data_IF_198288088634
#
_entry.id   IF_198288088634
#
_cell.length_a   1.000
_cell.length_b   1.000
_cell.length_c   1.000
_cell.angle_alpha   90.00
_cell.angle_beta   90.00
_cell.angle_gamma   90.00
#
_symmetry.space_group_name_H-M   'P 1'
#
loop_
_entity.id
_entity.type
_entity.pdbx_description
1 polymer ?
#
# COMPACT_ATOMS: atom_id res chain seq x y z
N UNK A 1 1.00 -20.88 -5.63
CA UNK A 1 1.60 -19.52 -5.05
C UNK A 1 2.21 -19.60 -3.46
N UNK A 2 3.17 -19.34 -3.57
CA UNK A 2 3.67 -19.56 -2.43
C UNK A 2 3.10 -18.47 -1.01
N UNK A 3 3.07 -19.04 0.33
CA UNK A 3 2.77 -18.02 1.35
C UNK A 3 3.16 -16.72 1.35
N UNK A 4 4.50 -16.61 1.03
CA UNK A 4 4.78 -14.67 1.10
C UNK A 4 3.75 -14.02 -0.35
N UNK A 5 4.07 -15.13 -1.37
CA UNK A 5 3.04 -14.34 -2.65
C UNK A 5 1.72 -13.73 -2.42
N UNK A 6 0.93 -15.06 -1.52
CA UNK A 6 -0.68 -14.47 -0.92
C UNK A 6 -0.43 -13.39 -0.57
N UNK A 7 0.65 -13.29 0.71
CA UNK A 7 0.95 -11.92 1.90
C UNK A 7 0.76 -10.84 1.05
N UNK A 8 1.95 -11.01 0.24
CA UNK A 8 2.43 -9.86 -0.85
C UNK A 8 0.99 -9.32 -1.64
N UNK A 9 0.17 -10.33 -2.40
CA UNK A 9 -0.94 -9.68 -2.84
C UNK A 9 -2.21 -9.43 -1.64
N UNK A 10 -2.40 -9.45 -0.64
CA UNK A 10 -3.12 -8.91 0.16
C UNK A 10 -2.63 -7.47 1.08
N UNK A 11 -1.43 -7.75 0.65
CA UNK A 11 -1.12 -6.13 0.85
C UNK A 11 -1.37 -5.17 -0.09
N UNK A 12 -1.14 -5.73 -1.56
CA UNK A 12 -1.73 -4.58 -2.72
C UNK A 12 -2.98 -4.77 -2.50
N UNK A 13 -4.10 -5.51 -2.29
CA UNK A 13 -5.24 -5.69 -2.17
C UNK A 13 -5.65 -4.48 -1.19
N UNK A 14 -5.17 -5.07 0.21
CA UNK A 14 -5.52 -3.92 1.57
C UNK A 14 -4.74 -2.62 1.18
N UNK A 15 -3.85 -2.36 0.13
CA UNK A 15 -3.53 -1.14 0.14
C UNK A 15 -4.47 -0.49 -0.58
N UNK A 16 -5.19 -0.82 -1.33
CA UNK A 16 -5.87 0.08 -2.56
C UNK A 16 -7.62 0.62 -1.57
N UNK A 17 -7.98 -0.24 -0.48
CA UNK A 17 -9.14 0.12 0.48
C UNK A 17 -8.68 1.37 1.38
N UNK A 18 -7.74 2.00 1.87
CA UNK A 18 -8.06 3.06 2.36
C UNK A 18 -9.18 4.37 2.03
N UNK A 19 -10.12 4.91 2.68
CA UNK A 19 -10.60 5.70 2.48
C UNK A 19 -10.35 7.19 2.94
N UNK A 20 -10.42 8.18 2.18
CA UNK A 20 -10.08 9.49 2.87
C UNK A 20 -11.18 10.35 2.44
N UNK A 21 -11.25 11.32 3.18
CA UNK A 21 -12.20 12.57 3.15
C UNK A 21 -11.39 13.25 3.34
N UNK A 22 -11.47 14.95 2.81
CA UNK A 22 -10.70 15.73 2.76
C UNK A 22 -11.69 17.06 2.77
N UNK A 23 -11.10 18.32 2.49
CA UNK A 23 -11.62 19.76 2.41
C UNK A 23 -12.84 19.81 1.40
N UNK A 24 -13.86 20.23 1.64
CA UNK A 24 -14.59 20.91 0.74
C UNK A 24 -15.88 19.52 0.81
N UNK A 25 -15.96 18.87 1.17
CA UNK A 25 -17.00 18.09 1.53
C UNK A 25 -16.49 16.57 0.61
N UNK A 26 -15.63 16.26 -0.07
CA UNK A 26 -15.00 15.72 -0.88
C UNK A 26 -14.63 14.12 -0.31
N UNK A 27 -14.73 13.46 -0.81
CA UNK A 27 -14.03 11.86 -0.70
C UNK A 27 -13.85 10.83 -1.45
N UNK A 28 -13.00 9.68 -1.10
CA UNK A 28 -12.74 8.61 -2.30
C UNK A 28 -12.26 7.79 -1.22
N UNK A 29 -12.12 6.29 -2.17
CA UNK A 29 -11.23 5.55 -1.79
C UNK A 29 -10.19 5.26 -2.89
N UNK A 30 -8.97 4.77 -2.24
CA UNK A 30 -7.27 5.44 -3.15
C UNK A 30 -7.56 4.68 -4.04
N UNK A 31 -8.06 3.43 -4.52
CA UNK A 31 -8.40 2.84 -5.72
C UNK A 31 -9.10 4.04 -7.14
N UNK A 32 -9.77 4.70 -5.93
CA UNK A 32 -10.50 5.87 -7.12
C UNK A 32 -9.59 6.59 -7.56
N UNK A 33 -8.74 7.16 -6.32
CA UNK A 33 -7.89 7.91 -6.63
C UNK A 33 -6.43 7.93 -7.69
N UNK A 34 -6.20 6.54 -7.05
CA UNK A 34 -5.07 5.84 -8.01
C UNK A 34 -5.77 6.39 -9.75
N UNK A 35 -6.67 5.41 -9.80
CA UNK A 35 -7.53 5.90 -11.21
C UNK A 35 -7.81 7.03 -11.56
N UNK A 36 -8.06 8.10 -11.24
CA UNK A 36 -8.07 9.43 -11.52
C UNK A 36 -6.75 9.78 -11.42
N UNK A 37 -5.68 9.59 -11.22
CA UNK A 37 -4.12 10.05 -11.20
C UNK A 37 -3.54 9.67 -12.31
N UNK A 38 -3.51 7.96 -12.77
CA UNK A 38 -3.45 7.41 -13.92
C UNK A 38 -4.00 7.81 -15.37
N UNK A 39 -5.65 8.53 -14.75
CA UNK A 39 -6.05 9.10 -16.28
C UNK A 39 -5.34 10.56 -16.61
N UNK A 40 -5.22 10.81 -15.56
CA UNK A 40 -4.46 12.44 -15.91
C UNK A 40 -2.92 12.38 -16.61
N UNK A 41 -2.58 10.97 -16.02
CA UNK A 41 -1.19 11.43 -16.69
C UNK A 41 -0.97 10.72 -18.01
N UNK A 42 -2.22 10.59 -18.42
CA UNK A 42 -2.75 10.51 -19.96
C UNK A 42 -3.24 11.41 -20.60
N UNK A 43 -3.86 12.07 -19.95
CA UNK A 43 -4.17 13.56 -20.41
C UNK A 43 -3.65 15.07 -19.64
N UNK A 44 -3.41 14.84 -18.96
CA UNK A 44 -2.89 16.43 -18.43
C UNK A 44 -1.31 15.55 -17.42
N UNK A 45 -0.14 15.55 -17.64
CA UNK A 45 0.80 14.77 -17.33
C UNK A 45 1.53 15.44 -15.84
N UNK A 46 1.19 16.73 -16.12
CA UNK A 46 1.72 17.77 -14.77
C UNK A 46 0.92 18.16 -14.02
N UNK A 47 -0.29 17.97 -14.12
CA UNK A 47 -1.49 17.97 -12.94
C UNK A 47 -1.39 17.00 -12.11
N UNK A 48 -0.74 15.33 -12.58
CA UNK A 48 -0.90 13.99 -12.14
C UNK A 48 0.26 13.88 -11.53
N UNK A 49 1.24 14.66 -11.10
CA UNK A 49 2.49 14.84 -10.26
C UNK A 49 2.51 15.40 -9.31
N UNK A 50 1.91 14.24 -8.32
CA UNK A 50 1.77 14.64 -6.81
C UNK A 50 2.55 14.14 -6.17
N UNK A 51 3.75 13.89 -5.37
CA UNK A 51 4.62 13.02 -4.15
C UNK A 51 3.32 11.99 -3.35
N UNK A 52 2.20 12.17 -2.85
CA UNK A 52 1.70 11.67 -2.46
C UNK A 52 0.62 10.38 -3.14
N UNK A 53 0.69 10.51 -4.50
CA UNK A 53 0.39 10.12 -5.43
C UNK A 53 1.30 9.07 -6.23
N UNK A 54 2.04 9.57 -6.69
CA UNK A 54 3.45 8.80 -6.97
C UNK A 54 4.36 7.83 -6.39
N UNK A 55 4.04 8.21 -5.15
CA UNK A 55 4.94 7.28 -4.36
C UNK A 55 4.16 6.06 -3.68
N UNK A 56 3.13 5.97 -3.23
CA UNK A 56 2.41 4.75 -3.24
C UNK A 56 2.08 4.27 -4.53
N UNK A 57 1.72 4.60 -5.46
CA UNK A 57 1.83 3.82 -6.65
C UNK A 57 2.98 2.81 -7.43
N UNK A 58 4.24 4.06 -7.30
CA UNK A 58 5.39 2.81 -7.15
C UNK A 58 5.62 1.94 -5.87
N UNK A 59 4.90 1.72 -5.00
CA UNK A 59 4.77 0.63 -3.95
C UNK A 59 4.09 -0.57 -4.50
N UNK A 60 2.80 -0.04 -4.57
CA UNK A 60 2.16 -0.96 -5.47
C UNK A 60 2.64 -1.93 -6.92
N UNK A 61 3.32 -0.99 -7.63
CA UNK A 61 4.43 -1.92 -8.37
C UNK A 61 5.02 -2.69 -8.31
N UNK A 62 6.03 -1.74 -7.17
CA UNK A 62 7.08 -2.72 -6.69
C UNK A 62 6.02 -4.44 -6.04
N UNK A 63 5.33 -4.35 -5.55
CA UNK A 63 4.76 -5.40 -4.85
C UNK A 63 3.94 -6.29 -5.73
N UNK A 64 3.85 -5.73 -7.59
CA UNK A 64 3.11 -6.72 -8.34
C UNK A 64 4.57 -7.54 -8.77
N UNK A 65 5.73 -6.66 -9.14
CA UNK A 65 7.04 -7.15 -9.58
C UNK A 65 7.37 -8.60 -7.99
N UNK A 66 7.14 -8.51 -7.12
CA UNK A 66 7.55 -9.89 -6.47
C UNK A 66 6.50 -10.94 -6.28
N UNK A 67 5.21 -10.59 -7.13
CA UNK A 67 4.41 -11.70 -7.10
C UNK A 67 5.15 -12.47 -8.37
N UNK A 68 5.10 -11.52 -9.74
CA UNK A 68 5.62 -12.10 -10.78
C UNK A 68 7.33 -13.18 -11.02
N UNK A 69 8.03 -12.40 -9.80
CA UNK A 69 9.07 -13.31 -9.75
C UNK A 69 9.18 -14.28 -9.37
N UNK A 70 10.29 -15.36 -9.67
CA UNK A 70 10.52 -16.87 -9.16
C UNK A 70 10.58 -16.73 -7.83
N UNK A 71 11.55 -15.39 -7.07
CA UNK A 71 11.44 -15.67 -5.62
C UNK A 71 11.13 -14.08 -5.05
N UNK A 72 10.55 -14.12 -4.03
CA UNK A 72 10.13 -13.12 -3.48
C UNK A 72 10.98 -12.40 -2.62
N UNK A 73 11.56 -11.07 -2.89
CA UNK A 73 12.48 -10.61 -2.33
C UNK A 73 11.88 -9.63 -1.42
N UNK A 74 12.71 -9.88 0.26
CA UNK A 74 12.97 -9.34 1.63
C UNK A 74 12.54 -7.63 1.28
N UNK A 75 14.01 -7.25 0.72
CA UNK A 75 14.01 -5.72 0.28
C UNK A 75 13.12 -4.98 -0.30
N UNK A 76 13.11 -5.49 -1.71
CA UNK A 76 11.55 -4.80 -2.13
C UNK A 76 10.43 -5.15 -1.61
N UNK A 77 9.68 -6.26 -1.02
CA UNK A 77 8.32 -6.28 -0.43
C UNK A 77 8.71 -5.35 0.76
N UNK A 78 9.97 -5.12 1.68
CA UNK A 78 9.77 -4.00 3.20
C UNK A 78 9.96 -2.34 2.36
N UNK A 79 10.74 -2.32 1.18
CA UNK A 79 10.62 -0.90 0.21
C UNK A 79 9.20 -0.82 -0.08
N UNK A 80 8.71 -1.42 -0.96
CA UNK A 80 7.09 -1.09 -1.03
C UNK A 80 6.51 -1.03 -0.10
N UNK A 81 6.33 -1.85 1.39
CA UNK A 81 5.46 -1.57 2.01
C UNK A 81 6.22 0.10 2.86
N UNK A 82 6.89 0.20 2.71
CA UNK A 82 7.57 1.77 3.43
C UNK A 82 6.69 2.86 2.73
N UNK A 83 7.09 2.69 1.20
CA UNK A 83 6.07 3.38 0.68
C UNK A 83 4.60 3.66 0.41
N UNK A 84 3.74 2.38 0.50
CA UNK A 84 2.54 2.77 1.11
C UNK A 84 2.26 3.12 2.10
N UNK A 85 3.35 2.58 3.10
CA UNK A 85 2.68 2.81 4.95
C UNK A 85 3.08 4.43 5.29
N UNK A 86 3.75 4.82 4.09
CA UNK A 86 4.17 6.49 4.73
C UNK A 86 2.91 7.13 4.36
N UNK A 87 1.77 6.60 3.18
CA UNK A 87 0.87 7.32 2.62
C UNK A 87 -0.05 6.66 3.77
N UNK A 88 -0.47 5.58 4.15
CA UNK A 88 -1.58 5.04 4.78
C UNK A 88 -1.57 5.47 5.64
N UNK A 89 -0.46 5.60 6.58
CA UNK A 89 -0.17 6.22 8.15
C UNK A 89 -0.49 7.63 8.18
N UNK A 90 -0.25 8.31 7.35
CA UNK A 90 -1.14 9.65 6.96
C UNK A 90 -2.37 10.07 7.26
N UNK A 91 -2.88 8.79 6.19
CA UNK A 91 -4.68 8.88 6.00
C UNK A 91 -5.17 8.15 7.58
N UNK A 92 -4.90 7.96 8.01
CA UNK A 92 -4.89 7.04 9.18
C UNK A 92 -4.51 8.16 10.31
N UNK A 93 -3.82 8.67 10.24
CA UNK A 93 -3.65 9.99 11.26
C UNK A 93 -4.64 11.08 10.97
N UNK A 94 -4.49 11.32 9.97
CA UNK A 94 -5.68 12.46 9.96
C UNK A 94 -6.73 11.97 9.83
N UNK A 95 -7.20 10.38 9.99
CA UNK A 95 -8.62 9.67 10.37
C UNK A 95 -9.17 10.26 11.98
N UNK A 96 -7.60 10.16 12.89
CA UNK A 96 -7.26 9.73 13.77
C UNK A 96 -7.63 11.76 14.43
N UNK A 97 -7.32 12.37 13.90
CA UNK A 97 -7.31 13.73 14.11
C UNK A 97 -8.91 14.63 13.67
N UNK A 98 -9.50 13.58 13.05
CA UNK A 98 -11.24 14.46 12.70
C UNK A 98 -11.98 13.05 13.23
N UNK A 99 -11.35 12.48 14.23
CA UNK A 99 -12.29 11.10 14.91
C UNK A 99 -13.14 10.53 14.08
N UNK A 100 -12.49 10.27 12.90
CA UNK A 100 -13.64 9.69 11.65
C UNK A 100 -12.70 8.23 11.76
N UNK A 101 -13.74 7.64 12.10
CA UNK A 101 -13.92 6.19 12.19
C UNK A 101 -13.92 5.07 11.37
N UNK A 102 -14.68 6.08 10.26
CA UNK A 102 -14.79 4.89 8.41
C UNK A 102 -13.12 5.23 8.07
N UNK A 103 -12.76 6.31 8.18
CA UNK A 103 -10.85 6.50 7.62
C UNK A 103 -10.22 5.44 8.24
N UNK A 104 -10.29 5.50 9.71
CA UNK A 104 -9.80 4.48 10.47
C UNK A 104 -9.75 2.99 10.11
N UNK A 105 -11.24 2.69 10.27
CA UNK A 105 -11.05 1.23 9.85
C UNK A 105 -10.70 0.77 8.33
N UNK A 106 -10.46 1.81 7.06
CA UNK A 106 -10.14 1.42 6.05
C UNK A 106 -8.97 1.14 5.87
N UNK A 107 -8.44 1.79 6.74
CA UNK A 107 -6.38 1.66 6.52
C UNK A 107 -6.02 0.31 7.30
N UNK A 108 -6.86 0.02 8.45
CA UNK A 108 -6.56 -1.24 9.25
C UNK A 108 -5.97 -2.52 8.68
N UNK A 109 -7.06 -3.18 7.34
CA UNK A 109 -6.43 -3.79 6.74
C UNK A 109 -5.08 -4.40 6.04
N UNK A 110 -4.65 -2.99 5.52
CA UNK A 110 -3.61 -3.16 5.09
C UNK A 110 -2.20 -2.75 5.99
N UNK A 111 -2.34 -2.30 7.64
CA UNK A 111 -1.16 -2.05 8.43
C UNK A 111 -1.49 -3.83 8.79
N UNK A 112 -2.66 -4.30 9.18
CA UNK A 112 -2.29 -5.49 9.53
C UNK A 112 -1.60 -6.47 8.75
N UNK A 113 -2.26 -6.47 7.21
CA UNK A 113 -1.01 -7.24 6.29
C UNK A 113 0.06 -7.17 5.94
N UNK A 114 0.49 -5.58 6.48
CA UNK A 114 1.98 -5.28 6.01
C UNK A 114 2.55 -5.52 7.32
N UNK A 115 1.78 -5.44 8.60
CA UNK A 115 2.37 -6.82 9.57
C UNK A 115 3.23 -7.78 9.25
N UNK A 116 1.96 -8.22 8.99
CA UNK A 116 2.15 -9.62 8.83
C UNK A 116 2.86 -10.20 7.95
N UNK A 117 3.20 -9.36 6.84
CA UNK A 117 3.87 -10.17 5.39
C UNK A 117 4.99 -9.89 5.99
N UNK A 118 5.92 -8.40 7.10
CA UNK A 118 7.45 -8.43 7.79
C UNK A 118 7.50 -9.36 8.26
N UNK A 119 6.44 -9.36 9.27
CA UNK A 119 6.77 -10.98 10.25
C UNK A 119 6.99 -12.28 9.38
N UNK A 120 6.37 -12.37 8.35
CA UNK A 120 6.50 -13.46 7.90
C UNK A 120 7.50 -13.75 7.09
N UNK A 121 8.03 -13.05 6.44
CA UNK A 121 9.20 -12.65 5.56
C UNK A 121 10.61 -12.90 6.52
N UNK A 122 10.69 -12.55 7.76
CA UNK A 122 11.80 -12.61 8.95
C UNK A 122 11.58 -13.97 9.23
N UNK A 123 10.13 -14.55 9.43
CA UNK A 123 10.51 -16.00 10.02
C UNK A 123 11.56 -17.18 8.69
N UNK A 124 10.71 -16.88 7.39
CA UNK A 124 11.30 -17.59 6.78
C UNK A 124 12.90 -17.31 6.30
N UNK A 125 13.64 -16.15 6.49
CA UNK A 125 15.27 -16.02 6.41
C UNK A 125 15.46 -16.39 7.59
N UNK A 126 15.36 -16.56 8.72
CA UNK A 126 15.96 -17.59 9.81
C UNK A 126 15.76 -18.98 9.58
N UNK A 127 14.61 -19.60 9.00
CA UNK A 127 14.41 -20.59 8.83
C UNK A 127 15.35 -21.09 7.68
N UNK A 128 15.84 -20.55 6.75
CA UNK A 128 16.75 -20.91 5.69
C UNK A 128 18.49 -20.58 5.95
N UNK A 129 18.42 -20.13 7.41
CA UNK A 129 19.98 -20.17 8.12
C UNK A 129 20.60 -21.25 8.67
N UNK A 130 19.26 -21.61 9.31
CA UNK A 130 19.53 -23.12 9.98
C UNK A 130 19.45 -24.20 9.79
N UNK A 131 19.51 -24.40 8.34
CA UNK A 131 19.48 -25.53 7.58
C UNK A 131 20.40 -25.87 6.93
#
# INVERSE_FOLDING_TARGET
>A
MTKLKILNFLVIISSLLPYLEWAGGNSGFLFQLEAEVIRKLFTSPLDAIHPFTLIPLLGQVMLCTTLLGSKVSKKTTYAAIAFLALLILLISFIGLMNENIKVLISTFPFIAFSIWSVLAHKKYDTACMNN
#
